data_IF_198454624926
#
_entry.id   IF_198454624926
#
_cell.length_a   1.000
_cell.length_b   1.000
_cell.length_c   1.000
_cell.angle_alpha   90.00
_cell.angle_beta   90.00
_cell.angle_gamma   90.00
#
_symmetry.space_group_name_H-M   'P 1'
#
loop_
_entity.id
_entity.type
_entity.pdbx_description
1 polymer ?
#
# COMPACT_ATOMS: atom_id res chain seq x y z
N UNK A 1 4.08 17.82 16.58
CA UNK A 1 5.57 17.36 15.73
C UNK A 1 5.58 15.83 15.07
N UNK A 2 4.60 16.23 13.93
CA UNK A 2 4.11 14.56 12.96
C UNK A 2 6.15 14.09 13.00
N UNK A 3 6.37 13.65 13.04
CA UNK A 3 7.91 12.92 12.93
C UNK A 3 7.76 11.96 12.39
N UNK A 4 7.35 12.19 10.73
CA UNK A 4 7.43 10.66 9.36
C UNK A 4 8.33 9.84 10.02
N UNK A 5 7.64 8.53 10.54
CA UNK A 5 8.88 7.66 11.03
C UNK A 5 9.79 6.69 10.13
N UNK A 6 10.77 8.12 9.83
CA UNK A 6 12.01 7.80 8.30
C UNK A 6 13.18 7.53 9.32
N UNK A 7 13.15 7.91 10.65
CA UNK A 7 13.87 7.87 11.55
C UNK A 7 14.26 6.79 12.13
N UNK A 8 15.08 5.53 12.22
CA UNK A 8 15.14 4.32 12.75
C UNK A 8 15.26 4.40 14.20
N UNK A 9 14.17 4.74 15.01
CA UNK A 9 14.12 5.16 16.30
C UNK A 9 13.40 3.97 16.59
N UNK A 10 13.58 3.40 18.02
CA UNK A 10 13.16 1.92 18.52
C UNK A 10 12.03 1.74 18.72
N UNK A 11 11.00 2.70 18.64
CA UNK A 11 9.63 2.79 18.16
C UNK A 11 9.17 2.72 16.78
N UNK A 12 9.54 3.17 15.67
CA UNK A 12 9.79 2.96 14.48
C UNK A 12 8.67 1.90 13.54
N UNK A 13 9.48 0.90 13.85
CA UNK A 13 9.15 -0.66 13.30
C UNK A 13 7.46 -0.70 13.40
N UNK A 14 6.75 -0.41 14.27
CA UNK A 14 5.28 -0.67 14.47
C UNK A 14 4.39 0.07 13.58
N UNK A 15 5.23 1.14 13.50
CA UNK A 15 4.38 2.83 13.00
C UNK A 15 4.57 2.34 11.21
N UNK A 16 5.19 1.54 10.86
CA UNK A 16 5.54 1.05 9.34
C UNK A 16 4.21 0.74 8.83
N UNK A 17 3.81 1.29 7.78
CA UNK A 17 2.55 1.02 7.73
C UNK A 17 2.57 -0.55 6.27
N UNK A 18 1.92 -1.44 6.03
CA UNK A 18 1.69 -2.43 5.03
C UNK A 18 1.61 -1.83 3.88
N UNK A 19 1.79 -2.49 2.58
CA UNK A 19 1.36 -1.66 1.34
C UNK A 19 -0.06 -1.93 1.30
N UNK A 20 -0.40 -3.17 1.17
CA UNK A 20 -2.15 -3.19 1.47
C UNK A 20 -2.40 -2.49 2.94
N UNK A 21 -3.85 -1.13 2.52
CA UNK A 21 -4.12 -0.87 3.55
C UNK A 21 -5.62 -1.84 3.90
N UNK A 22 -6.23 -1.20 4.93
CA UNK A 22 -7.93 -1.89 5.55
C UNK A 22 -8.78 -1.55 4.08
N UNK A 23 -8.78 -0.34 3.37
CA UNK A 23 -9.52 -0.09 2.46
C UNK A 23 -8.96 -0.13 1.52
N UNK A 24 -10.41 -1.63 0.60
CA UNK A 24 -10.51 -1.67 -0.65
C UNK A 24 -10.10 -1.07 -1.77
N UNK A 25 -9.17 -1.27 -2.26
CA UNK A 25 -8.65 -0.43 -3.97
C UNK A 25 -7.67 0.78 -3.24
N UNK A 26 -7.31 0.72 -2.03
CA UNK A 26 -5.93 1.74 -1.87
C UNK A 26 -4.67 0.52 -1.03
N UNK A 27 -3.62 1.88 -1.69
CA UNK A 27 -2.11 1.10 -1.34
C UNK A 27 -1.37 1.96 -0.87
N UNK A 28 -0.24 1.45 -0.51
CA UNK A 28 0.65 2.77 -0.26
C UNK A 28 2.24 1.70 -0.45
N UNK A 29 2.94 2.57 -1.15
CA UNK A 29 4.62 2.44 -1.45
C UNK A 29 5.27 3.89 -0.71
N UNK A 30 6.69 3.34 -1.28
CA UNK A 30 7.21 4.07 -0.36
C UNK A 30 8.72 3.59 0.97
N UNK A 31 9.71 3.89 1.07
CA UNK A 31 10.68 3.35 1.91
C UNK A 31 10.10 3.61 3.45
N UNK A 32 9.24 4.27 3.84
CA UNK A 32 8.49 4.79 4.76
C UNK A 32 7.52 3.44 5.18
N UNK A 33 6.97 2.55 4.25
CA UNK A 33 6.20 1.45 4.51
C UNK A 33 6.60 0.29 4.82
N UNK A 34 6.31 -0.92 5.55
CA UNK A 34 7.03 -2.22 5.70
C UNK A 34 7.84 -3.15 4.99
N UNK A 35 9.15 -2.88 5.24
CA UNK A 35 9.81 -3.45 4.25
C UNK A 35 11.17 -3.59 5.10
N UNK A 36 11.74 -4.55 3.88
CA UNK A 36 13.07 -4.66 4.92
C UNK A 36 14.84 -4.19 4.55
N UNK A 37 14.51 -3.34 3.84
CA UNK A 37 15.72 -2.03 3.92
C UNK A 37 15.22 -0.92 4.12
N UNK A 38 15.13 -0.37 5.23
CA UNK A 38 14.80 0.82 5.52
C UNK A 38 14.58 2.45 4.60
N UNK A 39 14.88 3.17 5.65
CA UNK A 39 14.86 3.92 4.70
C UNK A 39 16.03 4.37 3.99
N UNK A 40 15.63 3.10 2.85
CA UNK A 40 16.91 3.93 1.55
C UNK A 40 16.53 3.78 0.20
N UNK A 41 17.09 4.12 -0.86
CA UNK A 41 16.44 3.94 -1.91
C UNK A 41 16.34 2.71 -2.73
N UNK A 42 16.71 1.79 -2.51
CA UNK A 42 16.77 0.34 -2.23
C UNK A 42 14.82 -0.01 -1.92
N UNK A 43 14.90 0.38 -0.59
CA UNK A 43 13.19 0.04 0.21
C UNK A 43 12.37 0.74 -0.47
N UNK A 44 12.14 1.94 -1.03
CA UNK A 44 11.68 2.67 -2.22
C UNK A 44 11.19 1.42 -2.94
N UNK A 45 12.37 1.21 -3.87
CA UNK A 45 12.14 0.17 -5.13
C UNK A 45 11.28 -0.73 -4.67
N UNK A 46 11.95 -1.58 -3.79
CA UNK A 46 11.22 -2.87 -3.28
C UNK A 46 9.70 -2.69 -2.28
N UNK A 47 9.69 -1.65 -2.16
CA UNK A 47 8.19 -1.29 -1.55
C UNK A 47 7.54 -0.85 -2.83
N UNK A 48 7.56 -0.35 -3.97
CA UNK A 48 7.12 -0.38 -5.26
C UNK A 48 6.55 -1.73 -5.85
N UNK A 49 8.03 -2.49 -5.79
CA UNK A 49 7.20 -3.68 -6.17
C UNK A 49 6.60 -5.14 -5.39
N UNK A 50 6.27 -4.54 -3.84
CA UNK A 50 5.69 -5.58 -3.44
C UNK A 50 4.43 -5.13 -3.61
N UNK A 51 4.08 -3.21 -3.37
CA UNK A 51 2.72 -3.00 -3.94
C UNK A 51 2.28 -3.19 -4.79
N UNK A 52 3.16 -3.31 -6.38
CA UNK A 52 2.37 -3.81 -7.74
C UNK A 52 2.12 -5.14 -7.78
N UNK A 53 2.90 -6.17 -6.38
CA UNK A 53 2.58 -7.70 -6.35
C UNK A 53 1.20 -7.76 -5.77
N UNK A 54 0.83 -7.11 -4.72
CA UNK A 54 -0.17 -6.76 -4.05
C UNK A 54 -1.42 -6.56 -5.42
N UNK A 55 -1.25 -5.42 -6.03
CA UNK A 55 -2.39 -5.09 -7.07
C UNK A 55 -2.49 -6.05 -7.58
N UNK A 56 -1.55 -7.10 -8.33
CA UNK A 56 -2.31 -8.18 -9.44
C UNK A 56 -2.75 -9.39 -8.45
N UNK A 57 -2.54 -9.41 -7.34
CA UNK A 57 -2.85 -10.43 -6.23
C UNK A 57 -4.50 -10.16 -6.05
N UNK A 58 -4.64 -8.69 -5.53
CA UNK A 58 -6.35 -8.65 -6.02
C UNK A 58 -7.00 -8.07 -6.59
N UNK A 59 -6.45 -8.37 -8.01
CA UNK A 59 -6.59 -8.15 -9.97
C UNK A 59 -8.09 -8.40 -9.89
N UNK A 60 -8.78 -9.59 -9.31
CA UNK A 60 -9.60 -10.43 -9.86
C UNK A 60 -11.06 -9.24 -8.46
N UNK A 61 -10.79 -9.38 -7.18
CA UNK A 61 -11.43 -8.42 -6.18
C UNK A 61 -11.86 -6.86 -6.79
N UNK A 62 -10.51 -6.67 -7.60
CA UNK A 62 -10.82 -5.12 -8.18
C UNK A 62 -11.69 -4.92 -9.45
N UNK A 63 -11.56 -6.43 -9.86
CA UNK A 63 -12.34 -6.23 -10.99
C UNK A 63 -14.03 -6.26 -10.82
N UNK A 64 -13.98 -7.32 -9.92
CA UNK A 64 -15.56 -7.34 -9.31
C UNK A 64 -16.19 -5.89 -8.88
N UNK A 65 -15.16 -5.22 -8.15
CA UNK A 65 -15.77 -3.92 -7.35
C UNK A 65 -15.78 -2.77 -8.58
N UNK A 66 -15.12 -3.08 -9.44
CA UNK A 66 -15.21 -2.58 -10.42
C UNK A 66 -16.31 -2.24 -11.65
N UNK A 67 -17.13 -3.52 -11.57
CA UNK A 67 -18.34 -4.19 -12.16
C UNK A 67 -19.29 -3.51 -11.47
N UNK A 68 -19.41 -3.58 -10.14
CA UNK A 68 -20.23 -3.33 -9.16
C UNK A 68 -21.07 -1.83 -9.66
N UNK A 69 -19.70 -1.11 -9.07
CA UNK A 69 -19.66 0.14 -9.57
C UNK A 69 -20.42 1.02 -10.72
N UNK A 70 -20.17 0.26 -12.28
CA UNK A 70 -20.36 0.74 -13.30
C UNK A 70 -21.70 0.15 -12.90
N UNK A 71 -22.56 -1.05 -12.66
CA UNK A 71 -23.67 -1.66 -12.98
C UNK A 71 -24.70 -0.88 -12.04
N UNK A 72 -24.14 -0.46 -11.11
CA UNK A 72 -24.82 0.95 -9.92
C UNK A 72 -25.14 1.68 -10.75
N UNK A 73 -24.20 2.65 -11.49
CA UNK A 73 -23.88 3.78 -12.19
C UNK A 73 -24.95 3.98 -13.46
N UNK A 74 -24.88 2.40 -13.95
CA UNK A 74 -25.87 2.64 -15.34
C UNK A 74 -27.31 2.25 -14.98
N UNK A 75 -27.81 1.98 -13.47
CA UNK A 75 -29.25 1.94 -13.06
C UNK A 75 -29.87 2.83 -12.86
N UNK A 76 -29.15 3.83 -12.47
CA UNK A 76 -29.58 5.58 -12.03
C UNK A 76 -29.33 6.17 -13.07
#
# INVERSE_FOLDING_TARGET
>A
MSQVCLQDGPNCEPCRPLQRSPIEGFYLSGDYTKQKYLASMEGAVLSGKLCAQAIVQDYELLVAWGQRELTEATMS
#
